data_IF_827002416034
#
_entry.id   IF_827002416034
#
_cell.length_a   1.000
_cell.length_b   1.000
_cell.length_c   1.000
_cell.angle_alpha   90.00
_cell.angle_beta   90.00
_cell.angle_gamma   90.00
#
_symmetry.space_group_name_H-M   'P 1'
#
loop_
_entity.id
_entity.type
_entity.pdbx_description
1 polymer ?
#
# COMPACT_ATOMS: atom_id res chain seq x y z
N UNK A 1 -29.79 13.17 32.98
CA UNK A 1 -29.49 12.00 31.76
C UNK A 1 -29.02 11.05 32.21
N UNK A 2 -29.36 9.75 32.63
CA UNK A 2 -28.42 8.50 32.89
C UNK A 2 -27.31 8.63 32.12
N UNK A 3 -26.14 8.08 32.69
CA UNK A 3 -24.72 8.19 32.51
C UNK A 3 -24.58 6.93 31.31
N UNK A 4 -24.85 6.85 30.57
CA UNK A 4 -24.34 5.62 29.65
C UNK A 4 -22.97 4.81 29.37
N UNK A 5 -22.72 3.64 30.89
CA UNK A 5 -21.47 3.18 30.80
C UNK A 5 -21.09 3.02 29.22
N UNK A 6 -19.52 3.62 28.95
CA UNK A 6 -19.00 3.08 28.19
C UNK A 6 -19.08 2.17 27.07
N UNK A 7 -19.32 0.98 27.87
CA UNK A 7 -19.26 -0.66 27.53
C UNK A 7 -20.63 -0.63 26.95
N UNK A 8 -21.80 -0.11 27.02
CA UNK A 8 -22.82 0.13 26.89
C UNK A 8 -22.62 0.73 25.19
N UNK A 9 -22.02 1.72 25.27
CA UNK A 9 -21.71 2.39 24.20
C UNK A 9 -20.57 1.54 23.12
N UNK A 10 -20.10 0.89 23.25
CA UNK A 10 -19.17 0.04 22.58
C UNK A 10 -19.86 -1.15 22.21
N UNK A 11 -21.05 -1.88 23.14
CA UNK A 11 -21.92 -3.01 22.88
C UNK A 11 -22.95 -2.43 21.33
N UNK A 12 -23.32 -1.47 21.77
CA UNK A 12 -24.30 -0.82 20.38
C UNK A 12 -23.45 -0.63 19.14
N UNK A 13 -22.21 -0.06 19.74
CA UNK A 13 -21.12 -0.03 18.05
C UNK A 13 -21.36 -1.58 17.81
N UNK A 14 -21.20 -2.50 18.15
CA UNK A 14 -20.80 -4.04 17.78
C UNK A 14 -21.50 -4.84 17.13
N UNK A 15 -22.71 -4.40 18.44
CA UNK A 15 -24.22 -4.85 17.74
C UNK A 15 -25.16 -4.43 16.26
N UNK A 16 -25.17 -3.35 16.42
CA UNK A 16 -25.08 -1.98 15.12
C UNK A 16 -24.66 -2.42 13.75
N UNK A 17 -23.12 -2.59 14.30
CA UNK A 17 -21.96 -3.09 12.99
C UNK A 17 -21.68 -4.20 12.86
N UNK A 18 -21.89 -4.83 12.95
CA UNK A 18 -21.09 -6.42 13.38
C UNK A 18 -21.12 -7.07 12.67
N UNK A 19 -21.42 -6.33 11.09
CA UNK A 19 -21.32 -7.34 10.11
C UNK A 19 -19.79 -6.25 8.69
N UNK A 20 -19.74 -5.08 9.32
CA UNK A 20 -18.75 -3.94 8.86
C UNK A 20 -17.52 -4.22 10.07
N UNK A 21 -17.55 -4.38 11.30
CA UNK A 21 -16.89 -4.85 11.78
C UNK A 21 -16.15 -6.09 11.79
N UNK A 22 -17.08 -7.30 11.26
CA UNK A 22 -16.24 -8.28 11.14
C UNK A 22 -15.60 -8.64 9.44
N UNK A 23 -16.24 -7.46 8.51
CA UNK A 23 -15.27 -7.13 7.27
C UNK A 23 -14.11 -6.82 8.20
N UNK A 24 -14.04 -5.62 9.13
CA UNK A 24 -12.77 -5.10 9.23
C UNK A 24 -11.63 -6.14 10.46
N UNK A 25 -12.53 -7.03 10.66
CA UNK A 25 -11.47 -8.07 11.31
C UNK A 25 -11.10 -9.33 10.34
N UNK A 26 -11.90 -9.95 9.38
CA UNK A 26 -11.84 -10.75 8.81
C UNK A 26 -10.43 -11.14 7.91
N UNK A 27 -9.34 -11.29 8.60
CA UNK A 27 -7.80 -11.40 7.44
C UNK A 27 -8.01 -13.25 7.11
N UNK A 28 -7.40 -12.61 6.06
CA UNK A 28 -7.39 -14.11 5.02
C UNK A 28 -5.70 -13.73 4.38
N UNK A 29 -4.87 -15.09 5.12
CA UNK A 29 -3.73 -15.29 4.34
C UNK A 29 -3.92 -15.60 3.03
N UNK A 30 -3.41 -15.41 2.31
CA UNK A 30 -3.04 -16.03 0.78
C UNK A 30 -1.76 -16.14 0.85
N UNK A 31 -1.67 -17.79 0.80
CA UNK A 31 -0.40 -18.03 0.87
C UNK A 31 0.18 -18.41 -0.60
N UNK A 32 0.85 -18.30 -1.19
CA UNK A 32 1.43 -18.00 -2.75
C UNK A 32 2.96 -18.92 -2.85
N UNK A 33 3.34 -19.64 -1.78
CA UNK A 33 4.54 -20.00 -1.95
C UNK A 33 4.19 -21.61 -2.19
N UNK A 34 6.03 -21.90 -2.39
CA UNK A 34 6.03 -23.46 -3.01
C UNK A 34 5.70 -24.66 -2.02
N UNK A 35 5.92 -24.43 -0.30
CA UNK A 35 5.99 -25.06 0.63
C UNK A 35 4.37 -25.60 1.06
N UNK A 36 4.11 -27.24 0.48
CA UNK A 36 2.82 -27.22 0.68
C UNK A 36 2.70 -27.36 2.16
N UNK A 37 3.58 -27.82 3.15
CA UNK A 37 2.81 -28.10 4.33
C UNK A 37 2.58 -26.63 5.26
N UNK A 38 3.30 -25.36 4.58
CA UNK A 38 3.48 -24.11 5.34
C UNK A 38 2.17 -23.43 5.37
N UNK A 39 1.02 -24.17 6.26
CA UNK A 39 -0.35 -23.67 5.87
C UNK A 39 -0.73 -23.17 7.38
N UNK A 40 -0.28 -21.89 7.96
CA UNK A 40 -0.75 -21.23 8.97
C UNK A 40 -1.97 -20.56 9.25
N UNK A 41 -2.60 -21.12 9.93
CA UNK A 41 -3.78 -20.70 10.19
C UNK A 41 -4.39 -20.10 12.18
N UNK A 42 -3.18 -19.91 12.66
CA UNK A 42 -2.89 -19.31 13.95
C UNK A 42 -1.42 -18.78 13.85
N UNK A 43 -1.86 -17.10 14.35
CA UNK A 43 -0.20 -16.80 15.38
C UNK A 43 -0.17 -17.04 16.36
N UNK A 44 0.56 -17.53 17.63
CA UNK A 44 0.45 -17.29 18.79
C UNK A 44 1.87 -16.46 19.38
N UNK A 45 1.67 -15.99 20.51
CA UNK A 45 2.55 -15.25 21.21
C UNK A 45 2.66 -15.06 23.13
N UNK A 46 3.65 -15.67 23.45
CA UNK A 46 3.06 -15.33 25.14
C UNK A 46 4.05 -14.45 25.28
N UNK A 47 3.73 -13.68 26.75
CA UNK A 47 4.90 -12.27 27.36
C UNK A 47 4.38 -12.03 28.87
N UNK A 48 4.99 -12.80 29.90
CA UNK A 48 4.96 -12.79 31.14
C UNK A 48 3.44 -13.18 31.90
N UNK A 49 3.16 -14.47 31.35
CA UNK A 49 1.78 -15.54 31.59
C UNK A 49 0.85 -14.81 30.75
N UNK A 50 1.04 -13.71 29.55
CA UNK A 50 -0.21 -13.29 29.14
C UNK A 50 -0.05 -14.23 27.97
N UNK A 51 -1.00 -14.60 26.91
CA UNK A 51 -1.35 -15.26 25.94
C UNK A 51 -2.35 -14.67 24.50
N UNK A 52 -1.47 -14.46 23.65
CA UNK A 52 -2.14 -13.74 22.37
C UNK A 52 -2.41 -15.06 21.59
N UNK A 53 -3.50 -15.49 20.94
CA UNK A 53 -3.53 -16.02 20.07
C UNK A 53 -4.37 -15.88 19.17
N UNK A 54 -4.00 -15.69 18.21
CA UNK A 54 -4.97 -14.91 16.60
C UNK A 54 -5.15 -16.16 15.63
N UNK A 55 -6.26 -16.63 15.69
CA UNK A 55 -6.50 -17.57 14.49
C UNK A 55 -7.21 -16.46 13.24
N UNK A 56 -7.42 -16.84 12.33
CA UNK A 56 -7.41 -16.43 10.86
C UNK A 56 -7.29 -17.46 9.76
N UNK A 57 -8.80 -17.05 8.44
CA UNK A 57 -8.63 -17.80 7.30
C UNK A 57 -7.29 -17.75 6.60
N UNK A 58 -6.80 -18.90 6.42
CA UNK A 58 -5.40 -19.35 5.30
C UNK A 58 -6.02 -20.07 3.97
N UNK A 59 -6.25 -19.31 2.87
CA UNK A 59 -5.99 -19.70 1.33
C UNK A 59 -4.89 -20.48 1.02
N UNK A 60 -4.37 -21.25 0.53
CA UNK A 60 -3.21 -21.88 0.17
C UNK A 60 -3.15 -22.02 -1.29
N UNK A 61 -2.33 -21.40 -2.13
CA UNK A 61 -3.00 -21.86 -4.06
C UNK A 61 -2.60 -23.18 -4.09
N UNK A 62 -1.38 -23.65 -3.56
CA UNK A 62 -0.80 -25.33 -4.19
C UNK A 62 -2.07 -26.43 -3.83
N UNK A 63 -3.41 -25.78 -2.64
CA UNK A 63 -4.46 -27.07 -2.67
C UNK A 63 -5.36 -27.20 -3.72
N UNK A 64 -5.36 -25.78 -4.48
CA UNK A 64 -6.27 -25.95 -5.51
C UNK A 64 -5.64 -26.33 -7.16
N UNK A 65 -6.31 -26.51 -7.79
CA UNK A 65 -6.38 -27.13 -8.92
C UNK A 65 -6.19 -26.33 -10.15
N UNK A 66 -6.05 -25.98 -11.51
CA UNK A 66 -6.12 -25.01 -12.59
C UNK A 66 -7.91 -24.91 -12.94
N UNK A 67 -8.17 -26.04 -12.75
CA UNK A 67 -9.86 -26.57 -13.55
C UNK A 67 -10.67 -25.99 -11.92
N UNK A 68 -10.29 -25.71 -11.00
CA UNK A 68 -11.14 -25.70 -10.00
C UNK A 68 -11.19 -23.85 -10.30
N UNK A 69 -9.95 -23.27 -9.84
CA UNK A 69 -9.50 -21.94 -10.02
C UNK A 69 -10.11 -21.23 -11.39
N UNK A 70 -10.45 -22.05 -13.11
CA UNK A 70 -11.07 -22.26 -14.17
C UNK A 70 -13.01 -22.25 -13.84
N UNK A 71 -13.40 -23.03 -12.94
CA UNK A 71 -14.54 -22.79 -12.91
C UNK A 71 -15.16 -21.34 -12.53
N UNK A 72 -14.78 -20.87 -11.51
CA UNK A 72 -14.67 -20.14 -10.71
C UNK A 72 -14.92 -19.01 -11.42
N UNK A 73 -16.15 -18.12 -11.46
CA UNK A 73 -16.24 -16.96 -12.57
C UNK A 73 -16.25 -15.72 -11.20
N UNK A 74 -14.75 -15.43 -11.01
CA UNK A 74 -14.26 -14.42 -9.95
C UNK A 74 -12.92 -14.20 -10.52
N UNK A 75 -12.80 -12.44 -10.53
CA UNK A 75 -11.02 -11.80 -11.02
C UNK A 75 -9.93 -12.44 -10.55
N UNK A 76 -10.16 -12.46 -9.50
CA UNK A 76 -8.88 -12.85 -8.79
C UNK A 76 -8.64 -14.13 -8.46
N UNK A 77 -9.79 -15.35 -9.01
CA UNK A 77 -9.07 -16.75 -9.67
C UNK A 77 -8.48 -16.65 -11.03
N UNK A 78 -9.06 -15.86 -11.83
CA UNK A 78 -7.81 -15.86 -12.69
C UNK A 78 -6.73 -15.49 -12.45
N UNK A 79 -6.83 -14.28 -11.82
CA UNK A 79 -5.09 -14.27 -11.07
C UNK A 79 -4.32 -15.06 -10.41
N UNK A 80 -5.13 -15.78 -9.22
CA UNK A 80 -4.94 -17.19 -8.96
C UNK A 80 -4.59 -18.01 -9.91
N UNK A 81 -4.82 -18.52 -10.49
CA UNK A 81 -4.72 -19.48 -11.57
C UNK A 81 -3.82 -19.20 -12.47
N UNK A 82 -3.20 -17.98 -12.59
CA UNK A 82 -1.53 -17.39 -13.08
C UNK A 82 -0.80 -17.52 -12.29
N UNK A 83 -0.58 -16.90 -11.22
CA UNK A 83 0.37 -17.42 -10.20
C UNK A 83 0.26 -18.34 -9.73
N UNK A 84 -0.85 -19.61 -9.49
CA UNK A 84 -0.57 -20.94 -9.73
C UNK A 84 0.54 -21.25 -10.59
N UNK A 85 0.36 -20.84 -12.14
CA UNK A 85 1.29 -21.28 -13.09
C UNK A 85 2.84 -21.07 -13.16
N UNK A 86 3.07 -20.21 -12.49
CA UNK A 86 4.21 -19.29 -11.99
C UNK A 86 5.09 -20.09 -10.93
N UNK A 87 4.03 -20.39 -9.94
CA UNK A 87 4.71 -20.98 -9.00
C UNK A 87 5.70 -22.59 -9.50
N UNK A 88 5.06 -23.13 -10.41
CA UNK A 88 6.28 -24.25 -11.11
C UNK A 88 7.52 -23.64 -11.55
N UNK A 89 7.33 -22.21 -12.10
CA UNK A 89 9.08 -21.53 -13.17
C UNK A 89 9.83 -21.42 -11.60
N UNK A 90 11.19 -22.12 -12.13
CA UNK A 90 12.37 -21.81 -10.85
C UNK A 90 12.80 -20.39 -11.28
N UNK A 91 12.35 -19.56 -11.96
CA UNK A 91 12.91 -18.04 -12.17
C UNK A 91 11.82 -17.17 -13.02
N UNK A 92 11.99 -16.00 -12.43
CA UNK A 92 10.86 -14.80 -12.84
C UNK A 92 11.73 -13.75 -13.10
N UNK A 93 12.02 -14.30 -14.61
CA UNK A 93 12.53 -13.17 -15.72
C UNK A 93 11.43 -12.36 -16.32
N UNK A 94 12.23 -10.42 -16.73
CA UNK A 94 11.08 -9.98 -16.90
C UNK A 94 9.97 -10.66 -18.38
N UNK A 95 10.36 -11.42 -19.18
CA UNK A 95 9.97 -11.68 -20.00
C UNK A 95 9.31 -13.20 -19.50
N UNK A 96 8.92 -13.37 -18.56
CA UNK A 96 8.94 -14.16 -18.04
C UNK A 96 7.28 -13.51 -17.63
N UNK A 97 7.34 -12.89 -16.80
CA UNK A 97 6.65 -11.74 -15.74
C UNK A 97 5.33 -10.81 -16.91
N UNK A 98 6.20 -10.59 -18.19
CA UNK A 98 5.63 -9.94 -19.37
C UNK A 98 4.31 -10.66 -19.66
N UNK A 99 4.88 -12.37 -20.29
CA UNK A 99 3.86 -12.93 -20.48
C UNK A 99 2.71 -13.38 -19.61
N UNK A 100 3.03 -14.01 -18.25
CA UNK A 100 2.54 -13.94 -17.47
C UNK A 100 1.19 -13.04 -17.03
N UNK A 101 1.66 -11.50 -16.98
CA UNK A 101 0.67 -10.42 -16.81
C UNK A 101 -0.76 -10.41 -18.14
N UNK A 102 0.06 -10.00 -19.17
CA UNK A 102 -0.52 -10.01 -20.54
C UNK A 102 -1.45 -11.28 -20.73
N UNK A 103 -1.20 -12.67 -20.08
CA UNK A 103 -2.12 -13.50 -20.14
C UNK A 103 -3.14 -13.46 -18.88
N UNK A 104 -2.97 -12.93 -18.15
CA UNK A 104 -3.98 -12.36 -16.64
C UNK A 104 -5.01 -11.34 -17.65
N UNK A 105 -4.70 -10.50 -18.44
CA UNK A 105 -5.70 -9.59 -18.94
C UNK A 105 -6.54 -9.82 -19.89
N UNK A 106 -5.30 -10.88 -20.83
CA UNK A 106 -6.28 -11.46 -21.82
C UNK A 106 -7.43 -12.76 -21.48
N UNK A 107 -7.32 -13.08 -20.70
CA UNK A 107 -8.05 -14.31 -19.71
C UNK A 107 -9.39 -13.35 -19.20
N UNK A 108 -8.89 -12.27 -18.55
CA UNK A 108 -10.00 -11.33 -18.11
C UNK A 108 -10.86 -10.85 -18.94
N UNK A 109 -10.33 -10.23 -20.20
CA UNK A 109 -11.26 -9.89 -21.38
C UNK A 109 -11.80 -10.81 -22.00
N UNK A 110 -11.35 -11.95 -22.30
CA UNK A 110 -12.29 -13.37 -22.80
C UNK A 110 -13.21 -13.89 -21.88
N UNK A 111 -13.23 -13.79 -20.76
CA UNK A 111 -14.04 -13.92 -19.64
C UNK A 111 -15.59 -12.71 -19.27
N UNK A 112 -15.04 -12.04 -20.27
CA UNK A 112 -16.17 -11.11 -20.55
C UNK A 112 -16.16 -10.04 -18.72
N UNK A 113 -14.89 -10.16 -18.16
CA UNK A 113 -15.17 -9.07 -16.88
C UNK A 113 -15.15 -7.41 -18.07
N UNK A 114 -15.48 -6.26 -17.12
CA UNK A 114 -15.94 -4.84 -17.40
C UNK A 114 -14.32 -4.15 -17.40
N UNK A 115 -14.04 -3.91 -18.24
CA UNK A 115 -12.57 -2.68 -18.47
C UNK A 115 -12.13 -2.37 -17.17
N UNK A 116 -13.15 -1.55 -16.33
CA UNK A 116 -12.96 -1.23 -15.07
C UNK A 116 -12.22 -2.11 -14.23
N UNK A 117 -12.77 -3.52 -14.28
CA UNK A 117 -12.53 -4.35 -13.06
C UNK A 117 -10.74 -5.15 -13.64
N UNK A 118 -10.76 -5.19 -14.86
CA UNK A 118 -9.46 -5.22 -15.14
C UNK A 118 -8.27 -4.42 -15.31
N UNK A 119 -8.75 -3.45 -15.21
CA UNK A 119 -7.77 -2.12 -14.90
C UNK A 119 -7.40 -2.10 -13.38
N UNK A 120 -8.57 -2.68 -12.94
CA UNK A 120 -7.96 -2.60 -11.58
C UNK A 120 -7.13 -3.53 -10.96
N UNK A 121 -7.10 -4.41 -11.82
CA UNK A 121 -6.27 -5.85 -11.30
C UNK A 121 -4.81 -5.01 -12.00
N UNK A 122 -5.26 -4.80 -13.55
CA UNK A 122 -3.78 -4.32 -13.95
C UNK A 122 -2.72 -3.78 -12.75
N UNK A 123 -3.65 -3.06 -12.64
CA UNK A 123 -3.06 -1.81 -11.10
C UNK A 123 -2.36 -2.19 -10.00
N UNK A 124 -3.41 -3.28 -9.78
CA UNK A 124 -2.69 -3.96 -8.57
C UNK A 124 -1.22 -5.11 -8.64
N UNK A 125 -1.27 -5.38 -10.25
CA UNK A 125 -0.40 -6.49 -10.48
C UNK A 125 1.01 -5.24 -11.03
N UNK A 126 0.77 -4.15 -11.47
CA UNK A 126 1.78 -3.17 -11.59
C UNK A 126 2.83 -2.63 -10.17
N UNK A 127 1.90 -2.77 -9.13
CA UNK A 127 2.42 -2.54 -8.00
C UNK A 127 3.27 -3.85 -7.39
N UNK A 128 3.24 -4.51 -7.78
CA UNK A 128 3.53 -5.92 -7.44
C UNK A 128 4.76 -6.81 -8.45
N UNK A 129 4.25 -6.30 -9.76
CA UNK A 129 5.76 -6.93 -10.65
C UNK A 129 5.92 -5.31 -11.28
N UNK A 130 7.47 -5.48 -10.91
CA UNK A 130 8.73 -4.29 -11.54
C UNK A 130 9.61 -4.85 -12.60
N UNK A 131 9.07 -4.31 -14.07
CA UNK A 131 10.02 -4.93 -15.01
C UNK A 131 11.13 -4.31 -15.03
N UNK A 132 12.33 -4.11 -15.05
CA UNK A 132 13.93 -3.76 -15.33
C UNK A 132 14.09 -3.34 -17.07
N UNK A 133 13.69 -4.12 -17.91
CA UNK A 133 13.76 -4.13 -18.90
C UNK A 133 12.82 -2.96 -19.90
N UNK A 134 13.45 -1.63 -20.41
CA UNK A 134 12.04 -0.75 -20.96
C UNK A 134 11.64 -0.93 -21.73
N UNK A 135 12.39 -2.40 -22.68
CA UNK A 135 11.78 -2.69 -24.46
C UNK A 135 10.72 -3.26 -23.55
N UNK A 136 10.61 -4.24 -22.96
CA UNK A 136 9.70 -5.00 -22.15
C UNK A 136 8.25 -4.12 -21.36
N UNK A 137 8.86 -3.26 -21.07
CA UNK A 137 7.67 -2.37 -20.62
C UNK A 137 7.15 -1.24 -21.71
N UNK A 138 7.82 -1.02 -22.77
CA UNK A 138 7.15 -1.08 -24.07
C UNK A 138 6.37 -1.98 -24.56
N UNK A 139 6.76 -3.09 -24.76
CA UNK A 139 6.05 -3.95 -25.37
C UNK A 139 4.75 -4.09 -24.46
N UNK A 140 4.64 -4.31 -23.29
CA UNK A 140 3.38 -4.45 -22.48
C UNK A 140 2.65 -3.51 -22.04
N UNK A 141 2.92 -1.91 -22.84
CA UNK A 141 2.03 -0.96 -22.89
C UNK A 141 1.12 -1.01 -24.07
N UNK A 142 2.18 -1.16 -25.24
CA UNK A 142 1.27 -1.35 -26.49
C UNK A 142 0.55 -2.34 -26.71
N UNK A 143 0.75 -3.80 -25.84
CA UNK A 143 0.07 -4.73 -25.93
C UNK A 143 -1.59 -4.46 -25.47
N UNK A 144 -1.26 -4.27 -24.37
CA UNK A 144 -2.56 -3.56 -23.75
C UNK A 144 -3.28 -2.12 -24.16
N UNK A 145 -2.84 -1.33 -24.67
CA UNK A 145 -3.39 -0.72 -25.80
C UNK A 145 -4.51 -1.64 -27.02
N UNK A 146 -3.29 -2.42 -27.46
CA UNK A 146 -4.11 -3.21 -28.36
C UNK A 146 -5.42 -3.87 -27.91
N UNK A 147 -5.42 -4.79 -26.35
CA UNK A 147 -6.45 -5.39 -26.38
C UNK A 147 -7.85 -4.32 -25.46
N UNK A 148 -7.29 -3.05 -25.45
CA UNK A 148 -8.38 -2.08 -25.20
C UNK A 148 -8.90 -1.66 -26.03
N UNK A 149 -8.56 -1.32 -27.40
CA UNK A 149 -8.69 -1.07 -28.73
C UNK A 149 -8.51 0.70 -28.53
N UNK A 150 -7.31 1.28 -27.92
CA UNK A 150 -6.47 2.66 -28.09
C UNK A 150 -7.74 2.87 -26.76
N UNK A 151 -8.54 2.60 -26.15
CA UNK A 151 -9.35 3.53 -25.34
C UNK A 151 -8.72 3.94 -23.95
N UNK A 152 -7.85 2.86 -24.11
CA UNK A 152 -6.55 3.44 -22.89
C UNK A 152 -5.97 4.84 -22.30
N UNK A 153 -6.20 5.21 -22.84
CA UNK A 153 -5.06 6.41 -22.73
C UNK A 153 -5.35 7.08 -21.42
N UNK A 154 -6.44 6.70 -20.50
CA UNK A 154 -6.24 7.82 -18.83
C UNK A 154 -6.01 6.28 -17.97
N UNK A 155 -6.15 5.43 -17.93
CA UNK A 155 -5.80 4.33 -17.28
C UNK A 155 -4.83 4.33 -16.00
N UNK A 156 -3.58 4.89 -16.58
CA UNK A 156 -2.34 4.25 -15.59
C UNK A 156 -1.50 5.20 -15.40
N UNK A 157 -1.54 6.30 -16.55
CA UNK A 157 -0.64 7.65 -16.49
C UNK A 157 -0.88 8.54 -15.03
N UNK A 158 -2.63 8.25 -15.08
CA UNK A 158 -3.06 9.24 -14.13
C UNK A 158 -2.69 8.71 -12.43
N UNK A 159 -2.85 7.22 -12.34
CA UNK A 159 -2.75 7.22 -10.98
C UNK A 159 -0.95 7.54 -10.68
N UNK A 160 -0.28 6.96 -11.40
CA UNK A 160 1.50 6.93 -11.43
C UNK A 160 1.56 8.70 -11.10
N UNK A 161 1.08 9.58 -11.23
CA UNK A 161 1.12 10.87 -11.76
C UNK A 161 0.43 11.61 -10.54
N UNK A 162 -1.01 10.92 -9.96
CA UNK A 162 -1.49 11.12 -8.85
C UNK A 162 -1.05 11.28 -7.65
N UNK A 163 -0.08 9.59 -7.71
CA UNK A 163 1.04 9.52 -6.76
C UNK A 163 1.79 10.14 -6.73
N UNK A 164 2.85 10.43 -7.89
CA UNK A 164 4.03 11.26 -7.65
C UNK A 164 3.33 12.92 -7.46
N UNK A 165 1.83 13.32 -7.86
CA UNK A 165 1.34 14.29 -7.19
C UNK A 165 1.29 14.85 -6.00
N UNK A 166 0.41 13.39 -5.04
CA UNK A 166 0.24 13.62 -3.71
C UNK A 166 1.65 13.18 -3.38
N UNK A 167 2.86 12.82 -3.41
CA UNK A 167 4.17 12.62 -2.86
C UNK A 167 4.45 14.05 -2.65
N UNK A 168 4.59 14.78 -4.13
CA UNK A 168 5.18 16.47 -3.89
C UNK A 168 4.69 17.10 -2.71
N UNK A 169 3.37 16.97 -2.99
CA UNK A 169 2.25 17.83 -2.10
C UNK A 169 2.77 17.79 -0.63
N UNK A 170 2.88 16.29 -0.55
CA UNK A 170 3.26 15.78 1.20
C UNK A 170 4.86 16.45 1.21
N UNK A 171 5.82 16.23 0.53
CA UNK A 171 7.15 16.78 0.86
C UNK A 171 6.96 18.02 0.60
N UNK A 172 6.43 18.92 -0.09
CA UNK A 172 6.42 20.31 -0.34
C UNK A 172 5.61 21.01 1.08
N UNK A 173 4.72 20.52 1.67
CA UNK A 173 3.96 20.24 2.80
C UNK A 173 5.11 20.28 4.32
N UNK A 174 5.92 19.43 4.20
CA UNK A 174 6.83 19.45 5.10
C UNK A 174 7.85 20.18 5.15
N UNK A 175 8.48 20.21 3.79
CA UNK A 175 9.84 21.64 3.42
C UNK A 175 9.23 22.78 3.84
N UNK A 176 7.90 23.04 3.73
CA UNK A 176 7.17 24.10 3.87
C UNK A 176 7.34 25.12 5.37
N UNK A 177 6.91 23.78 6.05
CA UNK A 177 6.90 23.79 8.00
C UNK A 177 8.00 24.04 8.22
N UNK A 178 9.10 23.29 7.70
CA UNK A 178 10.37 22.98 8.36
C UNK A 178 11.17 24.74 7.71
N UNK A 179 11.21 25.44 6.68
CA UNK A 179 11.01 26.51 6.01
C UNK A 179 10.86 27.85 7.14
N UNK A 180 9.67 27.66 7.20
CA UNK A 180 8.79 28.60 8.08
C UNK A 180 9.25 28.52 9.68
N UNK A 181 9.66 27.13 10.48
CA UNK A 181 9.77 27.30 11.66
C UNK A 181 11.43 27.81 11.42
N UNK A 182 12.33 27.35 10.55
CA UNK A 182 13.98 27.79 10.15
C UNK A 182 13.46 29.35 10.47
N UNK A 183 12.57 29.96 9.16
CA UNK A 183 12.62 31.45 9.61
C UNK A 183 12.70 32.33 10.27
N UNK A 184 11.23 31.78 11.33
CA UNK A 184 11.09 32.11 12.59
C UNK A 184 11.98 31.95 13.50
N UNK A 185 12.70 31.16 13.38
CA UNK A 185 14.22 30.98 14.50
C UNK A 185 14.76 32.08 14.54
N UNK A 186 15.06 32.14 12.85
CA UNK A 186 16.33 33.30 12.56
C UNK A 186 15.93 34.55 12.49
N UNK A 187 14.31 34.63 12.49
CA UNK A 187 14.33 36.21 13.06
C UNK A 187 14.17 36.76 14.39
N UNK A 188 13.75 35.42 15.13
CA UNK A 188 13.51 35.04 16.72
C UNK A 188 15.11 35.32 17.17
N UNK A 189 16.09 34.82 16.55
CA UNK A 189 17.83 35.16 16.83
C UNK A 189 17.86 36.93 16.80
N UNK A 190 17.50 37.14 15.13
CA UNK A 190 17.59 38.51 14.57
C UNK A 190 17.24 40.03 15.72
N UNK A 191 15.73 39.62 16.44
CA UNK A 191 15.43 40.56 16.98
C UNK A 191 16.22 39.89 18.64
N UNK A 192 16.95 39.17 19.34
CA UNK A 192 17.24 39.48 20.30
C UNK A 192 16.37 38.31 21.31
N UNK A 193 15.76 37.23 20.75
CA UNK A 193 14.85 36.73 21.68
C UNK A 193 15.45 35.56 22.20
N UNK A 194 14.95 34.91 23.18
CA UNK A 194 15.78 34.20 23.79
C UNK A 194 15.12 32.35 23.63
N UNK A 195 16.17 31.70 23.35
CA UNK A 195 16.06 30.39 23.26
C UNK A 195 14.62 29.54 23.46
N UNK A 196 14.39 30.07 24.69
CA UNK A 196 13.61 29.41 25.81
C UNK A 196 11.89 30.07 25.17
N UNK A 197 12.17 31.37 24.41
CA UNK A 197 11.12 32.01 23.63
C UNK A 197 10.45 31.46 22.16
N UNK A 198 11.55 31.01 21.88
CA UNK A 198 12.10 30.60 20.77
C UNK A 198 11.53 29.22 20.31
N UNK A 199 11.49 28.44 21.31
CA UNK A 199 10.67 27.15 21.74
C UNK A 199 9.08 27.04 21.89
N UNK A 200 8.80 27.95 22.46
CA UNK A 200 7.56 28.36 22.86
C UNK A 200 6.38 28.48 21.21
N UNK A 201 7.46 29.28 19.93
CA UNK A 201 6.86 29.77 18.93
C UNK A 201 7.00 28.61 17.69
N UNK A 202 8.09 27.62 17.83
CA UNK A 202 8.54 26.66 17.22
C UNK A 202 8.35 25.58 17.25
N UNK A 203 7.71 25.18 18.62
CA UNK A 203 7.83 23.46 19.22
C UNK A 203 9.65 22.80 18.88
N UNK A 204 10.38 23.48 18.82
CA UNK A 204 11.75 22.79 18.41
C UNK A 204 12.21 22.95 19.37
N UNK A 205 13.45 21.78 20.60
CA UNK A 205 13.81 21.80 21.44
C UNK A 205 14.82 22.81 21.55
N UNK A 206 15.02 23.57 22.95
CA UNK A 206 16.01 24.55 22.95
C UNK A 206 17.14 24.00 22.72
N UNK A 207 17.53 22.91 22.83
CA UNK A 207 19.24 22.65 22.36
C UNK A 207 19.52 22.94 20.81
N UNK A 208 17.99 22.68 19.97
CA UNK A 208 18.08 22.52 18.61
C UNK A 208 18.73 24.02 18.32
N UNK A 209 17.32 25.07 18.64
CA UNK A 209 17.19 26.35 18.32
C UNK A 209 18.76 27.00 19.59
N UNK A 210 19.68 26.86 19.98
CA UNK A 210 20.62 27.09 20.70
C UNK A 210 21.95 26.61 19.37
N UNK A 211 21.85 26.17 19.28
CA UNK A 211 22.76 25.57 17.93
C UNK A 211 22.66 26.42 16.26
N UNK A 212 21.50 26.42 16.06
CA UNK A 212 21.44 26.92 15.34
C UNK A 212 21.51 29.07 15.08
N UNK A 213 21.14 29.42 16.32
CA UNK A 213 21.58 30.99 16.97
C UNK A 213 22.76 31.03 16.88
N UNK A 214 23.55 29.81 17.49
CA UNK A 214 25.31 30.08 17.38
C UNK A 214 25.87 29.76 15.87
N UNK A 215 25.08 28.99 15.01
CA UNK A 215 25.72 29.34 13.33
C UNK A 215 25.08 30.55 12.61
N UNK A 216 24.02 31.13 13.27
CA UNK A 216 23.88 32.34 12.60
C UNK A 216 24.57 33.63 12.90
N UNK A 217 25.36 33.22 14.31
CA UNK A 217 26.10 34.14 14.82
C UNK A 217 27.39 33.70 13.99
N UNK A 218 28.06 33.09 13.65
CA UNK A 218 28.99 32.71 13.52
C UNK A 218 29.01 33.35 11.54
N UNK A 219 28.10 32.92 10.76
CA UNK A 219 27.85 33.61 9.66
C UNK A 219 27.60 34.95 9.48
N UNK A 220 27.70 35.97 10.13
CA UNK A 220 27.89 37.34 10.84
C UNK A 220 28.92 37.81 11.18
N UNK A 221 29.88 37.14 11.11
CA UNK A 221 31.15 37.32 11.00
C UNK A 221 32.15 37.41 9.76
#
# INVERSE_FOLDING_TARGET
MDNIPPDLLWKGIIEDLVEDFLRFFTTLAILIDRHRKFHPVTYETELAGTRLIFRFNSYKLLDHTLEELQRVDNPFARVLEVARIALKEKKLTDEYLYTLTIGIVRRLKISGFRDQTIRQIMNFLRAQVRFRNSTIIRKFENEIDIIFENSSAMGVEEIILEEARKRGLREGKTEGKIEEKHQVIYHSWKEGLSPELAEKLTELPVKRIKELYAQFAKQKQ
#
